data_IF_702307695334
#
_entry.id   IF_702307695334
#
_cell.length_a   1.000
_cell.length_b   1.000
_cell.length_c   1.000
_cell.angle_alpha   90.00
_cell.angle_beta   90.00
_cell.angle_gamma   90.00
#
_symmetry.space_group_name_H-M   'P 1'
#
loop_
_entity.id
_entity.type
_entity.pdbx_description
1 polymer ?
#
# COMPACT_ATOMS: atom_id res chain seq x y z
N UNK A 1 -47.17 -23.12 -34.97
CA UNK A 1 -47.38 -22.94 -33.11
C UNK A 1 -45.85 -22.89 -32.31
N UNK A 2 -45.28 -21.46 -32.69
CA UNK A 2 -44.20 -21.13 -32.17
C UNK A 2 -44.07 -19.93 -31.23
N UNK A 3 -45.25 -19.44 -30.47
CA UNK A 3 -45.25 -18.52 -29.23
C UNK A 3 -44.78 -18.66 -27.92
N UNK A 4 -44.77 -19.93 -27.44
CA UNK A 4 -44.50 -20.17 -26.13
C UNK A 4 -43.18 -20.31 -25.37
N UNK A 5 -42.20 -20.71 -26.47
CA UNK A 5 -40.97 -20.68 -26.21
C UNK A 5 -40.31 -19.45 -25.95
N UNK A 6 -40.76 -18.27 -26.45
CA UNK A 6 -40.02 -16.98 -26.49
C UNK A 6 -40.56 -16.15 -24.42
N UNK A 7 -41.32 -16.58 -24.21
CA UNK A 7 -42.47 -16.42 -22.55
C UNK A 7 -41.48 -17.46 -21.64
N UNK A 8 -41.40 -18.43 -22.03
CA UNK A 8 -40.76 -18.94 -20.21
C UNK A 8 -38.95 -18.73 -20.60
N UNK A 9 -38.07 -18.39 -21.80
CA UNK A 9 -36.93 -17.92 -21.86
C UNK A 9 -36.88 -16.44 -21.13
N UNK A 10 -37.92 -15.69 -20.93
CA UNK A 10 -37.82 -14.39 -20.44
C UNK A 10 -37.96 -14.30 -18.87
N UNK A 11 -38.66 -14.80 -18.62
CA UNK A 11 -38.99 -15.88 -17.27
C UNK A 11 -38.10 -16.34 -16.68
N UNK A 12 -37.46 -17.16 -17.17
CA UNK A 12 -35.92 -17.72 -16.33
C UNK A 12 -35.23 -16.68 -16.30
N UNK A 13 -34.82 -15.30 -17.12
CA UNK A 13 -33.88 -14.66 -17.10
C UNK A 13 -34.44 -13.78 -16.44
N UNK A 14 -35.99 -13.23 -15.81
CA UNK A 14 -36.09 -12.24 -14.69
C UNK A 14 -36.04 -12.90 -13.20
N UNK A 15 -36.14 -14.49 -13.61
CA UNK A 15 -35.38 -14.90 -12.14
C UNK A 15 -34.14 -15.09 -11.96
N UNK A 16 -33.15 -14.99 -12.60
CA UNK A 16 -31.93 -15.09 -12.78
C UNK A 16 -31.49 -14.06 -11.91
N UNK A 17 -31.88 -12.73 -12.58
CA UNK A 17 -32.07 -11.47 -12.15
C UNK A 17 -32.05 -11.06 -10.45
N UNK A 18 -33.20 -11.40 -10.19
CA UNK A 18 -33.85 -11.06 -9.42
C UNK A 18 -32.95 -11.63 -8.19
N UNK A 19 -31.93 -13.37 -8.59
CA UNK A 19 -31.30 -13.70 -7.30
C UNK A 19 -30.32 -13.06 -7.47
N UNK A 20 -29.78 -12.21 -8.11
CA UNK A 20 -28.22 -11.33 -7.98
C UNK A 20 -28.40 -9.89 -6.64
N UNK A 21 -30.13 -9.70 -6.42
CA UNK A 21 -30.15 -8.46 -5.87
C UNK A 21 -30.33 -8.61 -4.70
N UNK A 22 -30.27 -10.03 -3.87
CA UNK A 22 -30.57 -10.49 -2.54
C UNK A 22 -29.29 -10.91 -1.66
N UNK A 23 -28.26 -10.39 -1.84
CA UNK A 23 -27.34 -10.16 -0.86
C UNK A 23 -26.59 -9.26 -0.56
N UNK A 24 -26.64 -8.53 -0.56
CA UNK A 24 -25.64 -7.36 0.32
C UNK A 24 -25.36 -8.09 2.11
N UNK A 25 -24.53 -9.09 1.65
CA UNK A 25 -24.06 -9.14 3.14
C UNK A 25 -22.88 -7.80 2.67
N UNK A 26 -23.34 -6.78 3.56
CA UNK A 26 -21.88 -5.93 4.08
C UNK A 26 -21.53 -6.44 4.55
N UNK A 27 -20.10 -7.06 4.60
CA UNK A 27 -19.41 -7.42 5.36
C UNK A 27 -18.86 -6.75 7.00
N UNK A 28 -19.76 -6.77 7.84
CA UNK A 28 -19.71 -6.54 9.66
C UNK A 28 -18.63 -6.88 9.71
N UNK A 29 -17.07 -6.33 8.92
CA UNK A 29 -16.13 -6.20 9.41
C UNK A 29 -16.12 -4.92 10.62
N UNK A 30 -16.80 -5.02 11.58
CA UNK A 30 -16.60 -4.32 12.45
C UNK A 30 -14.98 -4.75 13.01
N UNK A 31 -14.24 -3.71 12.45
CA UNK A 31 -12.86 -3.85 13.49
C UNK A 31 -13.24 -3.91 14.85
N UNK A 32 -13.39 -5.00 15.36
CA UNK A 32 -13.42 -5.04 16.83
C UNK A 32 -12.01 -4.32 17.68
N UNK A 33 -12.56 -3.04 17.90
CA UNK A 33 -11.53 -1.67 18.26
C UNK A 33 -11.66 -2.41 20.24
N UNK A 34 -12.13 -2.74 20.56
CA UNK A 34 -12.51 -3.19 21.78
C UNK A 34 -11.22 -3.78 22.55
N UNK A 35 -10.56 -4.35 21.81
CA UNK A 35 -9.01 -4.88 22.01
C UNK A 35 -8.10 -3.54 21.62
N UNK A 36 -7.92 -2.16 21.48
CA UNK A 36 -7.84 -1.32 21.46
C UNK A 36 -7.75 -0.28 22.37
N UNK A 37 -8.78 -0.74 23.52
CA UNK A 37 -9.00 0.46 24.77
C UNK A 37 -8.18 0.26 25.56
N UNK A 38 -6.61 -0.03 24.97
CA UNK A 38 -5.94 0.43 26.71
C UNK A 38 -6.50 1.49 26.99
N UNK A 39 -6.78 1.22 28.46
CA UNK A 39 -6.53 2.87 29.43
C UNK A 39 -5.45 3.64 29.76
N UNK A 40 -5.16 4.64 28.74
CA UNK A 40 -4.52 5.75 28.41
C UNK A 40 -4.69 6.46 29.34
N UNK A 41 -3.71 7.14 30.01
CA UNK A 41 -3.98 8.61 30.72
C UNK A 41 -3.35 10.03 29.56
N UNK A 42 -3.77 10.81 30.11
CA UNK A 42 -4.12 11.94 28.77
C UNK A 42 -2.47 12.17 28.14
N UNK A 43 -1.72 12.53 29.09
CA UNK A 43 -0.50 12.73 29.04
C UNK A 43 0.45 11.14 28.06
N UNK A 44 -0.02 10.18 27.96
CA UNK A 44 0.65 8.86 27.37
C UNK A 44 -0.16 9.26 25.77
N UNK A 45 -1.33 9.63 26.14
CA UNK A 45 -2.04 9.79 24.61
C UNK A 45 -1.68 11.16 23.99
N UNK A 46 -1.25 11.96 24.41
CA UNK A 46 -0.81 13.10 23.69
C UNK A 46 0.88 12.58 23.23
N UNK A 47 1.73 11.55 23.95
CA UNK A 47 2.83 11.68 23.59
C UNK A 47 3.41 10.70 22.51
N UNK A 48 1.89 9.76 22.64
CA UNK A 48 1.96 8.99 21.60
C UNK A 48 1.07 9.68 20.15
N UNK A 49 0.66 10.16 20.15
CA UNK A 49 0.02 11.15 18.77
C UNK A 49 1.35 12.08 18.42
N UNK A 50 2.36 12.54 19.78
CA UNK A 50 3.50 13.06 18.73
C UNK A 50 4.63 12.44 18.30
N UNK A 51 4.67 11.05 18.79
CA UNK A 51 5.54 9.89 18.00
C UNK A 51 5.11 9.48 16.58
N UNK A 52 3.57 9.27 16.85
CA UNK A 52 2.76 8.55 15.58
C UNK A 52 2.89 10.04 14.36
N UNK A 53 2.29 10.73 14.79
CA UNK A 53 2.82 12.53 13.80
C UNK A 53 4.50 12.59 13.01
N UNK A 54 5.27 12.47 14.08
CA UNK A 54 6.95 12.72 13.75
C UNK A 54 7.07 11.57 12.83
N UNK A 55 6.53 10.27 13.34
CA UNK A 55 6.97 9.30 12.50
C UNK A 55 6.16 9.12 10.87
N UNK A 56 4.82 9.13 10.53
CA UNK A 56 4.42 9.65 9.59
C UNK A 56 4.89 10.94 8.70
N UNK A 57 5.66 12.01 9.56
CA UNK A 57 6.43 12.89 8.70
C UNK A 57 7.72 12.59 8.29
N UNK A 58 8.49 11.63 8.97
CA UNK A 58 9.46 11.15 8.58
C UNK A 58 9.40 9.76 7.02
N UNK A 59 8.50 9.01 6.86
CA UNK A 59 7.83 8.45 5.89
C UNK A 59 7.69 8.96 5.05
N UNK A 60 6.85 10.10 5.18
CA UNK A 60 6.28 11.25 3.68
C UNK A 60 7.68 11.31 3.12
N UNK A 61 8.58 12.29 4.10
CA UNK A 61 9.68 12.90 3.52
C UNK A 61 10.95 11.46 2.67
N UNK A 62 10.91 10.46 3.21
CA UNK A 62 11.48 9.17 2.47
C UNK A 62 10.77 8.90 1.60
N UNK A 63 9.69 8.82 1.20
CA UNK A 63 8.78 8.51 0.22
C UNK A 63 8.92 9.50 -1.32
N UNK A 64 8.79 10.69 -0.54
CA UNK A 64 9.25 11.69 -1.36
C UNK A 64 10.49 11.93 -2.25
N UNK A 65 11.78 11.91 -1.25
CA UNK A 65 12.62 11.95 -1.71
C UNK A 65 13.13 10.65 -2.67
N UNK A 66 12.60 9.79 -2.44
CA UNK A 66 12.73 8.73 -3.21
C UNK A 66 12.46 8.54 -4.44
N UNK A 67 11.02 8.99 -4.27
CA UNK A 67 9.86 8.95 -5.73
C UNK A 67 10.63 10.50 -6.50
N UNK A 68 11.72 11.73 -5.87
CA UNK A 68 11.88 11.92 -6.56
C UNK A 68 13.33 11.86 -7.14
N UNK A 69 14.16 10.43 -6.46
CA UNK A 69 15.53 10.52 -6.56
C UNK A 69 14.99 9.13 -8.25
N UNK A 70 14.00 8.68 -8.02
CA UNK A 70 13.72 7.55 -9.09
C UNK A 70 12.87 8.10 -10.63
N UNK A 71 12.04 9.29 -9.91
CA UNK A 71 11.91 9.78 -11.24
C UNK A 71 12.99 10.71 -12.23
N UNK A 72 13.84 11.09 -11.51
CA UNK A 72 15.13 11.37 -11.85
C UNK A 72 15.83 10.55 -13.12
N UNK A 73 16.13 9.58 -12.50
CA UNK A 73 16.60 7.81 -12.97
C UNK A 73 15.50 7.32 -14.34
N UNK A 74 14.87 7.70 -14.16
CA UNK A 74 13.56 7.78 -15.45
C UNK A 74 13.87 8.45 -16.40
N UNK A 75 14.12 9.65 -15.95
CA UNK A 75 14.06 10.88 -17.32
C UNK A 75 15.16 11.16 -17.48
N UNK A 76 16.61 10.07 -16.91
CA UNK A 76 17.28 10.05 -17.67
C UNK A 76 18.03 9.09 -18.62
N UNK A 77 16.83 8.64 -18.63
CA UNK A 77 17.05 7.01 -19.83
C UNK A 77 16.98 7.77 -20.90
N UNK A 78 15.87 8.88 -21.57
CA UNK A 78 15.74 9.13 -23.17
C UNK A 78 17.24 9.72 -23.54
N UNK A 79 17.81 9.92 -22.33
CA UNK A 79 19.00 10.61 -23.12
C UNK A 79 20.28 9.94 -23.04
N UNK A 80 19.98 8.58 -22.41
CA UNK A 80 21.18 7.59 -22.40
C UNK A 80 20.84 6.71 -23.20
N UNK A 81 19.12 6.57 -24.09
CA UNK A 81 19.18 5.74 -24.72
C UNK A 81 19.60 6.34 -26.57
N UNK A 82 19.34 7.84 -26.39
CA UNK A 82 19.89 9.08 -27.59
C UNK A 82 21.02 8.52 -28.12
N UNK A 83 22.10 8.28 -27.10
CA UNK A 83 23.11 8.20 -27.10
C UNK A 83 24.29 6.69 -27.66
N UNK A 84 23.16 5.70 -27.59
CA UNK A 84 23.76 4.56 -28.00
C UNK A 84 23.98 4.02 -29.64
N UNK A 85 24.74 3.60 -30.06
CA UNK A 85 25.60 3.34 -31.21
C UNK A 85 24.70 2.20 -31.47
N UNK A 86 24.08 1.13 -31.27
CA UNK A 86 24.48 -0.21 -30.98
C UNK A 86 23.74 -0.83 -30.10
N UNK A 87 22.72 -1.80 -30.51
CA UNK A 87 21.58 -2.74 -30.26
C UNK A 87 21.90 -3.04 -28.73
N UNK A 88 23.29 -4.07 -28.51
CA UNK A 88 24.16 -3.92 -27.31
C UNK A 88 24.37 -2.57 -26.46
N UNK A 89 24.29 -1.48 -26.53
CA UNK A 89 24.58 -0.06 -26.13
C UNK A 89 23.12 0.05 -25.11
N UNK A 90 21.75 -0.32 -25.91
CA UNK A 90 20.70 0.11 -25.53
C UNK A 90 20.05 -1.09 -24.52
N UNK A 91 20.52 -2.28 -24.65
CA UNK A 91 20.36 -3.69 -23.71
C UNK A 91 21.05 -3.38 -22.56
N UNK A 92 22.42 -2.76 -22.56
CA UNK A 92 23.10 -2.04 -21.24
C UNK A 92 22.77 -1.11 -20.61
N UNK A 93 22.18 -0.25 -21.21
CA UNK A 93 21.47 1.16 -20.61
C UNK A 93 20.01 0.55 -20.10
N UNK A 94 19.05 -0.79 -20.27
CA UNK A 94 18.04 -0.57 -19.28
C UNK A 94 18.49 -2.18 -18.55
N UNK A 95 19.91 -3.13 -18.74
CA UNK A 95 20.32 -3.82 -17.81
C UNK A 95 20.72 -2.73 -16.65
N UNK A 96 21.38 -1.94 -16.75
CA UNK A 96 21.69 -0.91 -15.60
C UNK A 96 20.92 -0.35 -14.47
N UNK A 97 20.03 0.32 -15.67
CA UNK A 97 18.59 0.83 -14.98
C UNK A 97 18.14 -0.15 -14.09
N UNK A 98 17.77 -1.33 -14.02
CA UNK A 98 17.08 -2.33 -13.76
C UNK A 98 18.02 -3.25 -12.66
N UNK A 99 19.17 -3.23 -12.40
CA UNK A 99 19.77 -3.72 -11.59
C UNK A 99 19.89 -2.35 -10.54
N UNK A 100 19.86 -0.89 -11.03
CA UNK A 100 20.12 0.37 -10.02
C UNK A 100 18.51 0.48 -9.15
N UNK A 101 17.78 0.15 -9.86
CA UNK A 101 16.06 0.14 -9.61
C UNK A 101 15.84 -0.99 -8.49
N UNK A 102 16.72 -1.72 -8.30
CA UNK A 102 16.20 -3.16 -7.73
C UNK A 102 16.70 -2.77 -6.15
N UNK A 103 18.49 -2.43 -6.30
CA UNK A 103 19.16 -2.02 -5.18
C UNK A 103 18.45 -0.86 -4.56
N UNK A 104 17.50 -0.04 -5.56
CA UNK A 104 17.42 1.70 -4.35
C UNK A 104 15.95 1.03 -3.75
N UNK A 105 15.27 0.48 -4.27
CA UNK A 105 14.01 0.10 -3.87
C UNK A 105 14.03 -0.95 -2.55
N UNK A 106 15.25 -2.17 -2.95
CA UNK A 106 15.89 -2.79 -1.74
C UNK A 106 16.07 -2.05 -0.29
N UNK A 107 16.85 -0.92 -0.69
CA UNK A 107 17.77 -0.11 0.31
C UNK A 107 16.58 0.65 0.72
N UNK A 108 15.57 1.27 0.07
CA UNK A 108 14.26 2.04 0.27
C UNK A 108 13.73 1.13 1.31
N UNK A 109 13.22 0.10 0.96
CA UNK A 109 12.41 -0.69 1.85
C UNK A 109 12.92 -1.03 3.25
N UNK A 110 14.12 -1.30 3.48
CA UNK A 110 14.98 -1.55 4.72
C UNK A 110 14.41 -0.21 5.59
N UNK A 111 15.01 1.19 5.00
CA UNK A 111 15.04 2.60 5.26
C UNK A 111 13.67 2.84 6.21
N UNK A 112 12.40 2.50 5.11
CA UNK A 112 11.11 2.49 5.59
C UNK A 112 10.87 1.61 6.65
N UNK A 113 11.22 0.35 6.72
CA UNK A 113 11.45 -0.33 7.78
C UNK A 113 11.62 -0.12 9.30
N UNK A 114 12.94 0.52 9.23
CA UNK A 114 13.46 0.99 10.37
C UNK A 114 12.81 2.42 10.91
N UNK A 115 12.06 3.46 10.10
CA UNK A 115 11.67 4.59 10.98
C UNK A 115 10.37 3.95 10.71
N UNK A 116 9.57 2.56 10.45
CA UNK A 116 8.09 2.00 11.31
C UNK A 116 8.36 0.92 12.19
N UNK A 117 9.19 0.81 12.04
CA UNK A 117 9.73 0.34 13.40
C UNK A 117 10.20 0.72 14.36
N UNK A 118 10.45 1.78 14.56
CA UNK A 118 10.33 3.04 16.11
C UNK A 118 8.66 3.18 16.51
N UNK A 119 7.59 2.93 15.41
CA UNK A 119 6.50 3.11 15.74
C UNK A 119 6.16 1.61 16.21
N UNK A 120 6.60 0.17 16.33
CA UNK A 120 6.26 -1.15 17.19
C UNK A 120 6.80 -1.03 18.04
N UNK A 121 7.74 0.03 18.43
CA UNK A 121 8.01 -0.64 20.11
C UNK A 121 7.88 0.69 20.91
N UNK A 122 7.13 1.30 19.93
CA UNK A 122 6.17 2.45 20.87
C UNK A 122 5.12 1.15 21.81
N UNK A 123 4.08 0.29 21.33
CA UNK A 123 3.30 -0.60 22.11
C UNK A 123 4.05 -1.63 23.00
N UNK A 124 5.21 -1.66 22.66
CA UNK A 124 5.95 -2.50 23.61
C UNK A 124 6.80 -2.28 25.02
N UNK A 125 7.06 -0.74 24.79
CA UNK A 125 7.55 -0.24 26.19
C UNK A 125 6.08 -0.35 27.02
N UNK A 126 5.35 0.35 26.52
CA UNK A 126 4.15 1.14 27.25
C UNK A 126 3.36 0.06 27.80
N UNK A 127 2.93 -1.77 27.24
CA UNK A 127 2.66 -2.22 27.85
C UNK A 127 3.94 -3.00 28.93
N UNK A 128 4.97 -3.00 29.13
CA UNK A 128 5.95 -3.29 30.01
C UNK A 128 5.99 -2.57 31.09
N UNK A 129 5.40 -1.04 30.96
CA UNK A 129 5.23 0.07 31.55
C UNK A 129 3.56 -0.06 32.68
N UNK A 130 3.12 -0.69 31.98
CA UNK A 130 1.28 -0.59 32.69
C UNK A 130 0.76 -2.02 33.50
N UNK A 131 2.46 -3.18 33.37
CA UNK A 131 2.15 -4.39 33.91
C UNK A 131 2.87 -4.14 35.06
N UNK A 132 3.47 -3.24 35.72
CA UNK A 132 4.46 -2.68 36.66
C UNK A 132 3.61 -2.28 37.57
#
# INVERSE_FOLDING_TARGET
>A
MTAGSHIVVRAELINQERKMTEKTETPSNEMDLSGLVVPMNMETLFGMNQKIYKTMMACNDELMSFGRARLKEDLDIPQKLANCKSPQDVMGVYVSFYQEAVKQYTHEAGNLTKICSDLATVHAEDAKQAAK
#
